data_IF_601176718931
#
_entry.id   IF_601176718931
#
_cell.length_a   1.000
_cell.length_b   1.000
_cell.length_c   1.000
_cell.angle_alpha   90.00
_cell.angle_beta   90.00
_cell.angle_gamma   90.00
#
_symmetry.space_group_name_H-M   'P 1'
#
loop_
_entity.id
_entity.type
_entity.pdbx_description
1 polymer ?
#
# COMPACT_ATOMS: atom_id res chain seq x y z
N UNK A 1 35.89 -13.97 5.97
CA UNK A 1 35.23 -12.92 6.99
C UNK A 1 35.60 -11.87 7.49
N UNK A 2 35.67 -10.54 6.62
CA UNK A 2 36.16 -9.13 6.61
C UNK A 2 34.90 -8.49 7.96
N UNK A 3 35.17 -7.97 9.29
CA UNK A 3 34.83 -7.10 9.68
C UNK A 3 34.07 -5.87 8.86
N UNK A 4 32.66 -5.85 8.98
CA UNK A 4 32.12 -5.11 8.50
C UNK A 4 31.57 -3.95 9.42
N UNK A 5 31.80 -2.53 9.04
CA UNK A 5 31.75 -1.66 10.17
C UNK A 5 30.05 -1.21 10.59
N UNK A 6 29.69 -0.89 11.54
CA UNK A 6 28.53 -0.81 12.01
C UNK A 6 28.42 0.70 12.57
N UNK A 7 27.75 1.31 12.40
CA UNK A 7 28.01 3.05 13.06
C UNK A 7 26.29 3.04 13.90
N UNK A 8 26.27 3.30 15.38
CA UNK A 8 25.53 3.31 15.86
C UNK A 8 25.09 4.72 15.95
N UNK A 9 23.70 5.32 15.82
CA UNK A 9 23.33 6.29 15.80
C UNK A 9 22.79 7.14 17.19
N UNK A 10 22.77 8.24 17.22
CA UNK A 10 22.05 8.55 18.67
C UNK A 10 21.15 8.41 19.54
N UNK A 11 20.28 7.18 18.58
CA UNK A 11 19.15 6.63 19.02
C UNK A 11 19.40 4.98 19.44
N UNK A 12 20.54 4.87 19.61
CA UNK A 12 21.00 3.15 19.61
C UNK A 12 20.31 2.06 18.43
N UNK A 13 19.84 2.88 17.32
CA UNK A 13 19.96 2.29 15.88
C UNK A 13 21.18 1.72 15.32
N UNK A 14 21.41 0.33 15.46
CA UNK A 14 22.41 -0.18 14.84
C UNK A 14 21.83 -0.05 13.13
N UNK A 15 22.77 0.60 12.15
CA UNK A 15 22.82 1.10 10.59
C UNK A 15 24.24 0.09 10.76
N UNK A 16 24.23 -0.54 9.36
CA UNK A 16 25.17 -1.02 8.33
C UNK A 16 25.53 -0.40 7.22
N UNK A 17 26.92 -0.09 7.92
CA UNK A 17 27.78 0.69 6.81
C UNK A 17 28.11 -0.04 5.28
N UNK A 18 27.51 1.09 4.25
CA UNK A 18 27.70 0.43 3.30
C UNK A 18 29.48 0.45 2.67
N UNK A 19 29.90 -1.42 2.38
CA UNK A 19 30.16 -1.86 2.34
C UNK A 19 30.70 -2.88 0.73
N UNK A 20 30.84 -2.89 -0.31
CA UNK A 20 32.08 -2.32 -0.81
C UNK A 20 31.11 -0.75 -1.66
N UNK A 21 31.98 0.72 -1.34
CA UNK A 21 31.52 1.38 -2.07
C UNK A 21 30.84 1.33 -3.40
N UNK A 22 30.42 1.81 -3.85
CA UNK A 22 29.36 1.35 -5.83
C UNK A 22 31.34 2.04 -6.24
N UNK A 23 31.22 1.70 -7.01
CA UNK A 23 33.33 2.40 -8.31
C UNK A 23 32.19 2.00 -9.84
N UNK A 24 32.36 3.23 -10.42
CA UNK A 24 32.45 3.14 -12.04
C UNK A 24 33.38 2.87 -12.58
N UNK A 25 33.35 1.63 -12.32
CA UNK A 25 34.75 0.77 -13.16
C UNK A 25 34.56 0.29 -14.63
N UNK A 26 35.29 -0.42 -15.18
CA UNK A 26 34.72 -1.35 -16.84
C UNK A 26 33.78 -1.64 -16.65
N UNK A 27 33.10 -2.86 -15.56
CA UNK A 27 32.23 -3.75 -15.36
C UNK A 27 31.25 -3.12 -15.34
N UNK A 28 30.83 -1.67 -14.73
CA UNK A 28 29.77 -1.00 -14.70
C UNK A 28 29.16 -0.43 -16.37
N UNK A 29 30.48 0.09 -17.00
CA UNK A 29 30.35 0.46 -18.27
C UNK A 29 30.19 -0.86 -19.50
N UNK A 30 30.48 -2.21 -18.84
CA UNK A 30 30.12 -3.15 -20.18
C UNK A 30 28.34 -3.58 -19.33
N UNK A 31 27.73 -3.73 -18.26
CA UNK A 31 26.56 -3.48 -17.74
C UNK A 31 25.85 -2.34 -18.26
N UNK A 32 26.36 -1.39 -18.07
CA UNK A 32 25.01 -0.37 -18.74
C UNK A 32 24.63 -0.72 -20.16
N UNK A 33 26.38 -0.94 -20.87
CA UNK A 33 25.96 -1.31 -22.42
C UNK A 33 25.20 -2.34 -22.49
N UNK A 34 25.11 -3.45 -22.10
CA UNK A 34 23.95 -4.49 -21.80
C UNK A 34 22.63 -3.78 -21.65
N UNK A 35 22.41 -3.28 -20.67
CA UNK A 35 20.91 -2.61 -20.50
C UNK A 35 20.77 -1.79 -21.39
N UNK A 36 21.73 -1.33 -22.08
CA UNK A 36 20.92 -0.38 -22.97
C UNK A 36 20.83 -0.73 -24.24
N UNK A 37 21.47 -2.23 -24.51
CA UNK A 37 21.05 -3.21 -25.58
C UNK A 37 19.77 -3.72 -25.45
N UNK A 38 19.51 -4.07 -24.27
CA UNK A 38 18.08 -4.92 -24.21
C UNK A 38 17.15 -3.88 -24.29
N UNK A 39 17.08 -2.82 -23.57
CA UNK A 39 16.25 -1.64 -23.09
C UNK A 39 16.03 -1.73 -24.91
N UNK A 40 16.81 -1.19 -25.84
CA UNK A 40 17.10 -0.69 -27.17
C UNK A 40 16.10 -1.56 -27.90
N UNK A 41 16.16 -3.10 -27.73
CA UNK A 41 15.00 -4.50 -28.38
C UNK A 41 13.93 -4.61 -27.29
N UNK A 42 13.86 -4.57 -26.34
CA UNK A 42 12.71 -5.02 -25.94
C UNK A 42 11.67 -3.77 -25.76
N UNK A 43 12.28 -2.46 -25.33
CA UNK A 43 11.34 -1.74 -25.25
C UNK A 43 11.23 -0.39 -26.65
N UNK A 44 10.21 0.06 -26.60
CA UNK A 44 9.60 0.87 -27.90
C UNK A 44 8.94 1.95 -27.30
N UNK A 45 10.24 3.10 -27.42
CA UNK A 45 9.86 4.38 -26.47
C UNK A 45 9.08 5.10 -27.31
N UNK A 46 8.15 4.31 -28.64
CA UNK A 46 6.95 5.35 -29.30
C UNK A 46 5.82 4.82 -28.63
N UNK A 47 5.67 3.80 -28.38
CA UNK A 47 4.54 3.14 -27.28
C UNK A 47 4.34 4.12 -25.76
N UNK A 48 3.57 4.61 -25.14
CA UNK A 48 3.01 4.95 -24.13
C UNK A 48 3.04 3.70 -22.72
N UNK A 49 3.65 3.97 -21.60
CA UNK A 49 4.04 3.36 -20.63
C UNK A 49 2.91 3.61 -19.40
N UNK A 50 1.66 3.07 -19.46
CA UNK A 50 0.58 3.44 -18.89
C UNK A 50 1.10 3.31 -16.90
N UNK A 51 1.79 2.71 -17.22
CA UNK A 51 2.74 2.83 -15.38
C UNK A 51 3.73 3.81 -15.18
N UNK A 52 3.78 4.48 -16.25
CA UNK A 52 4.97 5.81 -16.12
C UNK A 52 3.99 6.77 -16.65
N UNK A 53 2.82 6.92 -17.13
CA UNK A 53 1.86 7.92 -17.50
C UNK A 53 0.91 8.20 -16.66
N UNK A 54 0.30 9.59 -16.83
CA UNK A 54 -0.87 10.20 -15.78
C UNK A 54 -0.26 10.21 -14.08
N UNK A 55 -1.39 10.16 -13.49
CA UNK A 55 -0.62 9.95 -12.11
C UNK A 55 -0.17 8.66 -11.36
N UNK A 56 0.22 7.44 -12.57
CA UNK A 56 1.20 6.50 -11.97
C UNK A 56 2.68 6.90 -12.63
N UNK A 57 2.97 8.02 -13.15
CA UNK A 57 4.01 9.03 -13.85
C UNK A 57 5.05 9.23 -12.25
N UNK A 58 6.32 9.12 -12.09
CA UNK A 58 7.45 9.31 -10.73
C UNK A 58 6.69 11.13 -11.09
N UNK A 59 6.82 11.65 -9.49
CA UNK A 59 6.92 13.22 -9.45
C UNK A 59 8.63 13.32 -9.01
N UNK A 60 9.39 14.38 -10.50
CA UNK A 60 11.11 14.69 -10.56
C UNK A 60 11.61 14.98 -9.52
N UNK A 61 10.80 16.12 -8.86
CA UNK A 61 11.32 17.05 -7.38
C UNK A 61 10.62 16.43 -6.21
N UNK A 62 11.37 16.17 -5.03
CA UNK A 62 11.11 15.83 -4.00
C UNK A 62 10.70 17.49 -3.59
N UNK A 63 9.84 17.47 -2.76
CA UNK A 63 8.82 18.60 -2.44
C UNK A 63 9.29 19.25 -1.13
N UNK A 64 9.93 19.84 -0.44
CA UNK A 64 10.41 20.39 0.72
C UNK A 64 8.64 20.47 1.49
N UNK A 65 9.03 20.31 3.15
CA UNK A 65 8.25 20.26 3.81
C UNK A 65 6.99 21.76 3.86
N UNK A 66 5.78 21.61 3.33
CA UNK A 66 5.24 22.57 3.68
C UNK A 66 4.14 22.59 4.41
N UNK A 67 3.97 23.83 5.66
CA UNK A 67 2.84 24.26 6.91
C UNK A 67 1.83 24.79 6.32
N UNK A 68 1.04 24.76 7.18
CA UNK A 68 -0.21 25.33 6.78
C UNK A 68 -0.81 25.18 5.67
N UNK A 69 -1.11 23.64 5.35
CA UNK A 69 -1.68 23.30 4.16
C UNK A 69 -2.98 23.81 4.50
N UNK A 70 -3.87 24.42 3.25
CA UNK A 70 -5.20 24.70 3.30
C UNK A 70 -6.07 23.44 3.72
N UNK A 71 -7.19 23.61 4.46
CA UNK A 71 -7.97 22.42 4.93
C UNK A 71 -9.20 23.38 4.69
N UNK A 72 -10.20 22.35 4.23
CA UNK A 72 -11.73 22.27 3.96
C UNK A 72 -12.57 21.55 4.94
N UNK A 73 -13.50 22.16 5.69
CA UNK A 73 -13.83 21.52 7.12
C UNK A 73 -13.01 21.38 8.37
N UNK A 74 -13.08 20.28 8.96
CA UNK A 74 -12.29 20.56 10.18
C UNK A 74 -11.36 19.11 10.82
N UNK A 75 -10.25 19.06 10.70
CA UNK A 75 -9.69 18.27 11.03
C UNK A 75 -9.43 17.69 12.49
N UNK A 76 -10.20 16.56 12.97
CA UNK A 76 -10.14 16.14 14.18
C UNK A 76 -8.99 15.97 15.32
N UNK A 77 -9.14 16.61 16.31
CA UNK A 77 -8.18 16.18 17.27
C UNK A 77 -7.42 14.95 17.14
N UNK A 78 -7.70 13.47 17.17
CA UNK A 78 -6.81 12.17 16.80
C UNK A 78 -6.53 12.14 15.89
N UNK A 79 -6.14 13.10 14.92
CA UNK A 79 -5.24 13.10 13.73
C UNK A 79 -4.01 13.80 14.14
N UNK A 80 -4.05 13.41 15.48
CA UNK A 80 -2.24 13.88 15.95
C UNK A 80 -1.30 12.85 15.58
N UNK A 81 -0.40 13.41 14.55
CA UNK A 81 0.54 12.41 13.87
C UNK A 81 1.06 12.19 12.81
N UNK A 82 1.70 11.28 11.85
CA UNK A 82 2.17 11.57 10.37
C UNK A 82 1.24 10.47 9.79
N UNK A 83 0.93 10.77 8.74
CA UNK A 83 0.25 10.05 7.48
C UNK A 83 0.93 9.76 6.67
N UNK A 84 2.00 8.84 6.29
CA UNK A 84 2.79 8.36 5.48
C UNK A 84 1.92 7.19 4.28
N UNK A 85 2.92 6.90 3.10
CA UNK A 85 2.19 6.51 1.97
C UNK A 85 3.49 6.11 1.08
N UNK A 86 3.29 4.68 1.04
CA UNK A 86 4.53 4.38 0.03
C UNK A 86 4.33 4.27 -1.15
N UNK A 87 4.96 5.07 -2.23
CA UNK A 87 5.00 4.94 -3.60
C UNK A 87 5.03 3.99 -4.25
N UNK A 88 4.27 3.53 -5.48
CA UNK A 88 5.25 2.59 -6.26
C UNK A 88 6.95 2.46 -6.77
N UNK A 89 7.07 0.89 -6.60
CA UNK A 89 8.74 0.93 -7.05
C UNK A 89 8.67 0.86 -8.24
N UNK A 90 8.45 1.49 -9.64
CA UNK A 90 8.84 1.89 -10.77
C UNK A 90 8.56 0.35 -11.48
N UNK A 91 7.35 0.51 -11.42
CA UNK A 91 6.17 -0.18 -12.43
C UNK A 91 6.67 -1.79 -12.96
N UNK A 92 6.49 -1.99 -13.98
CA UNK A 92 6.51 -3.08 -14.84
C UNK A 92 7.81 -3.80 -14.92
N UNK A 93 8.69 -2.49 -15.07
CA UNK A 93 10.44 -3.14 -14.88
C UNK A 93 10.89 -3.45 -13.90
N UNK A 94 9.97 -3.86 -12.76
CA UNK A 94 10.58 -3.49 -11.25
C UNK A 94 10.92 -5.33 -10.96
N UNK A 95 10.49 -5.97 -11.86
CA UNK A 95 11.37 -7.45 -11.40
C UNK A 95 12.56 -7.97 -12.73
N UNK A 96 12.97 -7.38 -13.41
CA UNK A 96 14.02 -7.40 -14.33
C UNK A 96 15.27 -6.25 -14.09
N UNK A 97 14.48 -5.10 -13.68
CA UNK A 97 15.58 -4.24 -12.47
C UNK A 97 16.01 -4.57 -11.62
N UNK A 98 15.18 -5.25 -10.55
CA UNK A 98 15.51 -6.27 -9.60
C UNK A 98 16.58 -7.15 -9.86
N UNK A 99 16.60 -7.86 -11.00
CA UNK A 99 17.18 -8.84 -11.66
C UNK A 99 18.90 -8.06 -12.17
N UNK A 100 18.91 -7.07 -13.18
CA UNK A 100 19.94 -6.21 -13.34
C UNK A 100 20.28 -5.43 -12.00
N UNK A 101 19.54 -4.92 -10.89
CA UNK A 101 19.95 -4.30 -9.71
C UNK A 101 21.15 -5.58 -8.61
N UNK A 102 20.34 -7.27 -8.93
CA UNK A 102 21.06 -7.81 -8.15
C UNK A 102 22.00 -8.27 -8.78
N UNK A 103 22.86 -8.11 -10.34
CA UNK A 103 23.65 -8.36 -11.05
C UNK A 103 24.29 -6.80 -10.55
N UNK A 104 23.94 -5.99 -10.11
CA UNK A 104 24.95 -5.13 -10.29
C UNK A 104 25.62 -5.17 -8.98
N UNK A 105 24.47 -5.73 -8.34
CA UNK A 105 25.19 -6.29 -6.68
C UNK A 105 26.43 -7.24 -6.56
N UNK A 106 26.19 -8.14 -7.69
CA UNK A 106 26.95 -9.25 -7.23
C UNK A 106 28.42 -8.69 -7.92
N UNK A 107 28.38 -7.51 -8.62
CA UNK A 107 29.52 -7.15 -9.35
C UNK A 107 29.71 -5.57 -8.76
N UNK A 108 29.33 -5.36 -7.39
CA UNK A 108 30.05 -4.27 -6.94
C UNK A 108 29.90 -3.12 -7.40
N UNK A 109 28.63 -3.13 -8.67
CA UNK A 109 28.72 -1.97 -8.84
C UNK A 109 27.25 -0.80 -8.67
N UNK A 110 26.64 -1.49 -7.96
CA UNK A 110 25.82 -1.11 -7.34
C UNK A 110 25.01 -1.42 -5.70
N UNK A 111 25.32 -0.43 -4.54
CA UNK A 111 23.98 -0.72 -3.53
C UNK A 111 22.76 -1.26 -4.12
N UNK A 112 22.81 -2.43 -3.25
CA UNK A 112 21.22 -2.82 -2.92
C UNK A 112 20.49 -2.58 -1.88
N UNK A 113 20.89 -2.34 -0.64
CA UNK A 113 20.52 -1.51 0.84
C UNK A 113 19.16 -0.85 0.22
N UNK A 114 18.91 -0.21 -0.99
CA UNK A 114 17.55 -0.15 -1.32
C UNK A 114 17.00 -1.13 -1.97
N UNK A 115 15.87 -1.55 -1.11
CA UNK A 115 15.15 -2.63 -1.71
C UNK A 115 15.08 -4.05 -1.20
N UNK A 116 16.14 -4.15 -0.73
CA UNK A 116 16.89 -5.75 -0.27
C UNK A 116 16.26 -6.04 1.48
N UNK A 117 16.51 -4.60 1.94
CA UNK A 117 16.29 -4.98 3.94
C UNK A 117 15.12 -3.72 4.18
N UNK A 118 15.01 -3.31 5.56
CA UNK A 118 13.51 -2.74 6.28
C UNK A 118 14.51 -1.24 6.58
N UNK A 119 14.64 -0.11 5.55
CA UNK A 119 14.51 0.61 5.47
C UNK A 119 14.30 2.01 6.83
N UNK A 120 15.21 1.85 7.96
CA UNK A 120 14.70 3.25 9.19
C UNK A 120 14.71 4.94 8.47
N UNK A 121 13.15 5.11 8.41
CA UNK A 121 13.08 6.40 8.52
C UNK A 121 12.81 7.00 9.51
N UNK A 122 13.70 7.99 9.60
CA UNK A 122 13.39 9.50 10.90
C UNK A 122 12.36 9.88 9.83
N UNK A 123 11.29 10.83 10.47
CA UNK A 123 10.82 11.93 10.48
C UNK A 123 11.15 12.85 11.07
N UNK A 124 11.48 13.74 10.58
CA UNK A 124 12.14 15.54 11.20
C UNK A 124 10.92 15.85 11.82
N UNK A 125 11.50 16.96 12.72
CA UNK A 125 10.50 18.06 13.72
C UNK A 125 10.10 19.22 12.44
N UNK A 126 10.75 19.35 11.17
CA UNK A 126 10.28 19.82 10.27
C UNK A 126 9.50 19.31 9.03
N UNK A 127 8.94 18.01 9.79
CA UNK A 127 8.10 17.20 8.89
C UNK A 127 9.13 16.44 7.38
N UNK A 128 10.48 16.71 7.02
CA UNK A 128 11.24 16.43 6.11
C UNK A 128 11.71 14.55 6.63
N UNK A 129 11.74 13.74 5.57
CA UNK A 129 12.34 12.17 5.69
C UNK A 129 13.48 12.32 5.49
N UNK A 130 14.02 11.65 6.27
CA UNK A 130 15.62 11.12 6.66
C UNK A 130 15.85 9.44 6.88
N UNK A 131 15.89 8.79 5.50
CA UNK A 131 17.19 7.81 5.16
C UNK A 131 18.25 7.41 6.80
N UNK A 132 18.09 7.05 7.69
CA UNK A 132 19.20 6.51 8.31
C UNK A 132 19.57 5.13 8.09
N UNK A 133 19.23 4.13 7.55
CA UNK A 133 19.82 3.34 6.48
C UNK A 133 18.99 1.95 7.11
N UNK A 134 19.86 0.71 6.89
CA UNK A 134 19.68 -0.34 6.77
C UNK A 134 19.19 -1.20 8.07
N UNK A 135 18.26 -1.96 8.37
CA UNK A 135 17.79 -2.18 10.17
C UNK A 135 17.82 -3.70 9.83
N UNK A 136 18.46 -4.54 10.06
CA UNK A 136 18.56 -6.43 9.62
C UNK A 136 18.35 -7.02 11.16
N UNK A 137 17.53 -6.26 12.25
CA UNK A 137 17.37 -6.86 13.26
C UNK A 137 18.27 -7.36 14.10
N UNK A 138 19.74 -7.09 13.93
CA UNK A 138 20.53 -7.25 15.13
C UNK A 138 20.96 -8.83 13.83
N UNK A 139 20.79 -8.65 12.58
CA UNK A 139 21.53 -9.58 11.58
C UNK A 139 20.61 -11.19 12.11
N UNK A 140 19.63 -10.92 12.97
CA UNK A 140 18.56 -12.00 12.49
C UNK A 140 17.75 -11.94 11.51
N UNK A 141 17.61 -11.03 10.02
CA UNK A 141 17.11 -11.09 8.97
C UNK A 141 18.67 -11.56 8.26
N UNK A 142 18.27 -12.95 7.74
CA UNK A 142 19.46 -13.88 7.23
C UNK A 142 19.07 -13.26 5.67
N UNK A 143 17.54 -12.89 5.23
CA UNK A 143 16.98 -12.84 3.56
C UNK A 143 16.08 -11.64 3.85
N UNK A 144 16.42 -11.26 2.23
CA UNK A 144 15.67 -10.29 1.57
C UNK A 144 14.35 -10.53 2.01
N UNK A 145 13.04 -9.85 2.66
CA UNK A 145 11.44 -9.90 2.88
C UNK A 145 11.49 -8.90 2.70
N UNK A 146 10.03 -8.86 1.54
CA UNK A 146 9.12 -8.08 1.11
C UNK A 146 7.79 -7.74 2.02
N UNK A 147 7.63 -6.74 2.70
CA UNK A 147 6.52 -6.81 3.70
C UNK A 147 5.95 -6.20 3.28
N UNK A 148 4.68 -6.13 2.25
CA UNK A 148 3.41 -5.39 2.74
C UNK A 148 2.64 -4.71 3.68
N UNK A 149 2.67 -3.95 4.22
CA UNK A 149 2.18 -3.66 5.69
C UNK A 149 0.67 -3.82 5.32
N UNK A 150 0.60 -5.05 5.14
CA UNK A 150 -0.65 -5.73 5.54
C UNK A 150 -0.34 -6.11 7.01
N UNK A 151 -1.51 -6.03 8.02
CA UNK A 151 -1.38 -6.81 9.45
C UNK A 151 -1.67 -8.17 8.93
N UNK A 152 -0.36 -9.15 8.97
CA UNK A 152 -0.59 -10.35 8.61
C UNK A 152 -0.57 -11.06 7.26
N UNK A 153 0.40 -11.44 6.67
CA UNK A 153 1.31 -11.50 5.14
C UNK A 153 0.00 -12.88 4.35
N UNK A 154 -1.18 -13.31 5.29
CA UNK A 154 -1.95 -13.86 4.23
C UNK A 154 -3.45 -13.75 4.42
N UNK A 155 -4.04 -12.59 4.88
CA UNK A 155 -5.07 -12.88 5.31
C UNK A 155 -5.90 -10.78 5.32
N UNK A 156 -6.74 -10.33 4.94
CA UNK A 156 -7.38 -9.53 5.50
C UNK A 156 -7.68 -9.16 6.65
N UNK A 157 -7.81 -10.33 7.53
CA UNK A 157 -7.91 -10.55 8.95
C UNK A 157 -7.81 -12.04 8.89
N UNK A 158 -7.36 -12.42 10.26
CA UNK A 158 -7.17 -13.97 10.91
C UNK A 158 -7.48 -14.25 11.89
N UNK A 159 -8.38 -15.30 12.99
CA UNK A 159 -8.49 -15.61 14.08
C UNK A 159 -9.23 -16.46 14.38
N UNK A 160 -8.92 -17.21 15.78
CA UNK A 160 -9.43 -18.51 15.79
C UNK A 160 -10.50 -18.81 16.49
N UNK A 161 -11.71 -19.21 15.92
CA UNK A 161 -12.64 -19.64 16.56
C UNK A 161 -12.80 -21.33 17.12
N UNK A 162 -13.12 -21.35 18.39
CA UNK A 162 -13.15 -22.93 18.80
C UNK A 162 -11.48 -23.56 18.31
N UNK A 163 -12.04 -24.59 17.14
CA UNK A 163 -11.27 -25.74 16.32
C UNK A 163 -10.64 -25.07 14.88
N UNK A 164 -11.16 -23.81 14.92
CA UNK A 164 -11.29 -22.81 13.16
C UNK A 164 -10.51 -21.53 13.44
N UNK A 165 -9.03 -21.84 11.78
CA UNK A 165 -9.63 -20.83 11.67
C UNK A 165 -10.21 -20.30 10.73
N UNK A 166 -10.36 -18.87 11.38
CA UNK A 166 -11.25 -18.24 10.27
C UNK A 166 -10.49 -17.16 9.72
N UNK A 167 -10.51 -16.98 8.37
CA UNK A 167 -9.76 -15.99 7.03
C UNK A 167 -10.88 -14.97 6.23
N UNK A 168 -10.22 -13.65 6.45
CA UNK A 168 -11.61 -12.83 5.41
C UNK A 168 -10.15 -12.50 4.91
N UNK A 169 -10.02 -12.49 2.96
CA UNK A 169 -9.82 -12.19 2.24
C UNK A 169 -10.06 -12.24 1.18
N UNK A 170 -9.67 -11.51 0.22
CA UNK A 170 -9.59 -10.68 -1.33
C UNK A 170 -9.46 -12.13 -2.63
N UNK A 171 -10.13 -12.71 -2.94
CA UNK A 171 -10.09 -13.87 -3.81
C UNK A 171 -10.24 -13.35 -5.00
N UNK A 172 -9.23 -13.42 -5.79
CA UNK A 172 -9.43 -13.40 -7.81
C UNK A 172 -9.74 -15.10 -8.20
N UNK A 173 -10.89 -15.08 -9.13
CA UNK A 173 -10.66 -16.55 -9.73
C UNK A 173 -10.40 -16.59 -11.22
N UNK A 174 -9.53 -17.82 -11.12
CA UNK A 174 -8.46 -17.78 -12.55
C UNK A 174 -7.79 -16.97 -12.76
N UNK A 175 -7.05 -16.28 -11.85
CA UNK A 175 -6.02 -15.00 -12.06
C UNK A 175 -4.85 -15.82 -13.14
N UNK A 176 -5.33 -15.05 -14.72
CA UNK A 176 -4.56 -14.77 -16.00
C UNK A 176 -3.40 -14.02 -15.68
N UNK A 177 -1.95 -14.49 -15.01
CA UNK A 177 -0.81 -13.64 -14.99
C UNK A 177 -0.38 -13.30 -16.24
N UNK A 178 -0.65 -13.60 -17.66
CA UNK A 178 -0.87 -12.93 -18.98
C UNK A 178 -1.33 -11.45 -18.69
N UNK A 179 -2.34 -11.21 -18.07
CA UNK A 179 -3.23 -9.77 -18.52
C UNK A 179 -2.46 -8.61 -17.95
N UNK A 180 -1.48 -8.60 -16.79
CA UNK A 180 -0.45 -8.18 -16.31
C UNK A 180 0.73 -7.79 -17.04
N UNK A 181 0.98 -8.29 -17.87
CA UNK A 181 2.17 -7.70 -19.39
C UNK A 181 1.56 -7.22 -20.44
N UNK A 182 0.30 -6.86 -20.65
CA UNK A 182 -0.42 -6.16 -21.48
C UNK A 182 -0.63 -4.74 -21.27
N UNK A 183 -0.41 -3.28 -22.49
CA UNK A 183 -1.00 -2.48 -22.38
C UNK A 183 -2.64 -1.77 -22.43
N UNK A 184 -3.30 -3.01 -22.21
CA UNK A 184 -4.10 -3.41 -22.80
C UNK A 184 -5.57 -2.79 -21.49
N UNK A 185 -6.08 -1.38 -21.51
CA UNK A 185 -6.35 -0.65 -20.30
C UNK A 185 -7.74 -1.72 -20.20
N UNK A 186 -8.41 -2.15 -21.19
CA UNK A 186 -9.78 -2.87 -20.58
C UNK A 186 -9.74 -4.12 -20.35
N UNK A 187 -8.57 -5.03 -20.18
CA UNK A 187 -8.06 -6.19 -19.92
C UNK A 187 -7.80 -6.45 -17.66
N UNK A 188 -7.42 -4.96 -17.50
CA UNK A 188 -7.20 -4.15 -16.18
C UNK A 188 -8.38 -3.83 -15.38
N UNK A 189 -9.26 -3.84 -16.05
CA UNK A 189 -10.87 -3.22 -15.97
C UNK A 189 -11.87 -4.30 -15.59
N UNK A 190 -10.82 -5.57 -15.67
CA UNK A 190 -11.83 -6.93 -15.53
C UNK A 190 -11.55 -7.59 -14.41
N UNK A 191 -10.08 -7.00 -13.47
CA UNK A 191 -9.96 -8.14 -12.32
C UNK A 191 -11.51 -7.93 -11.22
N UNK A 192 -11.96 -9.04 -11.07
CA UNK A 192 -13.21 -9.06 -10.41
C UNK A 192 -12.16 -9.83 -8.78
N UNK A 193 -12.22 -8.67 -8.03
CA UNK A 193 -11.30 -9.07 -6.46
C UNK A 193 -13.20 -9.07 -5.69
N UNK A 194 -13.43 -10.08 -4.49
CA UNK A 194 -14.08 -10.67 -3.83
C UNK A 194 -13.86 -10.54 -2.72
N UNK A 195 -14.32 -10.30 -1.62
CA UNK A 195 -14.14 -10.89 -0.61
C UNK A 195 -14.69 -12.22 0.06
N UNK A 196 -14.13 -13.05 0.49
CA UNK A 196 -14.26 -14.02 1.11
C UNK A 196 -13.74 -14.44 2.74
N UNK A 197 -14.46 -14.76 3.46
CA UNK A 197 -14.07 -16.01 4.70
C UNK A 197 -13.95 -17.49 4.20
N UNK A 198 -12.82 -17.92 4.32
CA UNK A 198 -12.62 -19.55 4.39
C UNK A 198 -12.16 -19.69 6.16
N UNK A 199 -12.78 -20.49 6.11
CA UNK A 199 -12.57 -21.36 7.36
C UNK A 199 -11.44 -22.92 7.20
N UNK A 200 -10.70 -22.76 8.52
CA UNK A 200 -10.33 -23.95 8.28
C UNK A 200 -10.39 -25.17 9.26
N UNK A 201 -10.55 -26.09 9.71
CA UNK A 201 -10.86 -27.07 11.08
C UNK A 201 -9.61 -27.53 11.02
N UNK A 202 -9.01 -27.61 12.71
CA UNK A 202 -7.73 -27.86 12.95
C UNK A 202 -7.72 -29.43 13.22
N UNK A 203 -8.83 -30.04 13.73
CA UNK A 203 -9.18 -31.00 13.84
C UNK A 203 -9.58 -32.08 12.44
N UNK A 204 -10.17 -31.47 11.53
CA UNK A 204 -11.23 -32.64 11.00
C UNK A 204 -10.03 -32.38 9.80
N UNK A 205 -9.29 -31.26 9.11
CA UNK A 205 -8.29 -30.80 8.10
C UNK A 205 -9.66 -30.36 6.84
N UNK A 206 -10.58 -30.53 6.85
CA UNK A 206 -11.93 -29.80 6.05
C UNK A 206 -11.10 -28.33 5.86
N UNK A 207 -11.68 -27.67 5.42
CA UNK A 207 -12.16 -26.13 4.78
C UNK A 207 -13.54 -26.27 3.96
N UNK A 208 -13.76 -24.75 4.35
CA UNK A 208 -14.81 -23.89 3.38
C UNK A 208 -14.53 -22.53 3.64
N UNK A 209 -15.45 -22.20 2.32
CA UNK A 209 -15.16 -20.73 1.94
C UNK A 209 -17.02 -20.47 1.75
N UNK A 210 -16.88 -19.30 2.26
CA UNK A 210 -18.35 -18.38 1.92
C UNK A 210 -18.06 -16.71 1.31
N UNK A 211 -18.43 -16.37 -0.05
CA UNK A 211 -18.59 -15.57 -0.47
C UNK A 211 -19.13 -14.17 0.72
N UNK A 212 -18.03 -12.99 0.58
CA UNK A 212 -18.89 -11.80 1.23
C UNK A 212 -19.21 -10.44 0.73
N UNK A 213 -18.88 -10.43 -0.64
CA UNK A 213 -19.18 -9.39 -1.18
C UNK A 213 -19.43 -9.15 -2.86
N UNK A 214 -19.87 -8.78 -3.29
CA UNK A 214 -20.07 -8.66 -4.87
C UNK A 214 -18.48 -8.38 -5.41
N UNK A 215 -17.79 -8.30 -6.50
CA UNK A 215 -16.76 -8.20 -6.64
C UNK A 215 -16.53 -6.43 -6.83
N UNK A 216 -15.30 -6.30 -6.68
CA UNK A 216 -14.64 -4.77 -6.51
C UNK A 216 -13.86 -4.63 -5.51
N UNK A 217 -13.90 -5.39 -4.44
CA UNK A 217 -12.99 -5.12 -2.69
C UNK A 217 -11.52 -5.41 -2.99
N UNK A 218 -10.42 -4.60 -2.56
CA UNK A 218 -9.11 -4.74 -2.04
C UNK A 218 -8.59 -4.08 -1.09
N UNK A 219 -7.78 -4.12 -0.68
CA UNK A 219 -7.02 -3.46 -0.04
C UNK A 219 -7.50 -3.11 1.52
N UNK A 220 -8.02 -3.90 1.86
CA UNK A 220 -8.32 -4.66 3.55
C UNK A 220 -7.86 -3.80 4.96
N UNK A 221 -8.02 -2.66 5.56
CA UNK A 221 -7.84 -2.47 6.88
C UNK A 221 -9.28 -2.54 8.01
N UNK A 222 -8.10 -3.21 9.22
CA UNK A 222 -8.74 -2.92 10.47
C UNK A 222 -8.15 -2.36 11.38
N UNK A 223 -9.41 -1.81 12.53
CA UNK A 223 -8.97 -0.91 13.81
C UNK A 223 -7.45 -2.10 14.16
N UNK A 224 -6.51 -1.31 14.39
CA UNK A 224 -5.49 -1.30 14.74
C UNK A 224 -5.78 -2.21 16.07
N UNK A 225 -6.43 -1.75 16.99
CA UNK A 225 -6.91 -1.98 18.42
C UNK A 225 -7.71 -3.65 18.30
N UNK A 226 -8.41 -3.71 17.23
CA UNK A 226 -8.80 -5.42 17.14
C UNK A 226 -8.24 -5.99 16.16
N UNK A 227 -6.90 -5.87 16.08
CA UNK A 227 -6.32 -6.88 15.03
C UNK A 227 -6.39 -7.98 15.85
N UNK A 228 -6.77 -9.53 14.65
CA UNK A 228 -7.42 -10.72 15.10
C UNK A 228 -8.44 -10.58 15.59
N UNK A 229 -9.39 -9.49 14.76
CA UNK A 229 -10.74 -9.30 14.37
C UNK A 229 -11.65 -8.40 13.73
N UNK A 230 -12.17 -9.01 13.20
CA UNK A 230 -13.09 -8.59 12.03
C UNK A 230 -13.27 -6.89 11.36
N UNK A 231 -13.34 -6.72 10.47
CA UNK A 231 -13.65 -6.05 9.70
C UNK A 231 -13.03 -4.63 9.26
N UNK A 232 -13.40 -4.03 7.77
CA UNK A 232 -13.70 -3.08 7.18
C UNK A 232 -12.80 -3.19 5.46
N UNK A 233 -13.17 -2.44 4.47
CA UNK A 233 -12.59 -2.91 3.28
C UNK A 233 -12.37 -1.75 1.90
N UNK A 234 -11.86 -1.64 1.03
CA UNK A 234 -11.96 -0.65 0.20
C UNK A 234 -12.30 -0.93 -1.35
N UNK A 235 -12.89 0.45 -2.14
CA UNK A 235 -13.54 -0.08 -3.16
C UNK A 235 -12.66 -0.30 -4.52
N UNK A 236 -12.21 -0.80 -4.98
CA UNK A 236 -11.07 -0.79 -6.81
C UNK A 236 -12.23 -0.94 -7.81
N UNK A 237 -11.96 -0.35 -8.50
CA UNK A 237 -12.45 -0.05 -9.89
C UNK A 237 -11.91 -1.08 -10.78
N UNK A 238 -10.11 -0.78 -10.62
CA UNK A 238 -9.05 -1.50 -11.53
C UNK A 238 -7.77 -1.66 -10.21
N UNK A 239 -6.62 -2.80 -11.07
CA UNK A 239 -5.43 -3.35 -9.82
C UNK A 239 -5.22 -1.88 -8.86
N UNK A 240 -5.36 -0.80 -9.57
CA UNK A 240 -4.03 0.60 -8.90
C UNK A 240 -5.28 1.84 -8.80
N UNK A 241 -6.32 1.76 -8.88
CA UNK A 241 -7.21 2.86 -8.90
C UNK A 241 -8.54 3.01 -8.61
N UNK A 242 -8.45 3.46 -6.80
CA UNK A 242 -9.48 3.32 -5.77
C UNK A 242 -10.70 4.33 -6.41
N UNK A 243 -11.71 4.23 -6.27
CA UNK A 243 -13.14 4.82 -6.36
C UNK A 243 -13.47 5.14 -5.32
N UNK A 244 -13.31 4.20 -3.86
CA UNK A 244 -14.40 4.64 -2.71
C UNK A 244 -14.02 3.35 -1.88
N UNK A 245 -14.79 3.47 -0.88
CA UNK A 245 -14.30 3.04 0.42
C UNK A 245 -15.83 1.91 0.64
N UNK A 246 -15.85 0.65 1.34
CA UNK A 246 -17.00 0.18 1.73
C UNK A 246 -16.68 -0.52 3.28
N UNK A 247 -17.46 -0.08 3.86
CA UNK A 247 -17.57 -0.62 4.99
C UNK A 247 -18.14 -1.76 5.66
N UNK A 248 -17.85 -3.02 5.86
CA UNK A 248 -18.59 -4.09 5.71
C UNK A 248 -18.34 -4.57 7.25
N UNK A 249 -19.92 -5.11 7.90
CA UNK A 249 -20.17 -5.90 9.20
C UNK A 249 -20.14 -7.36 9.09
N UNK A 250 -19.15 -8.06 9.56
CA UNK A 250 -18.63 -9.20 9.11
C UNK A 250 -19.91 -9.78 10.37
N UNK A 251 -19.88 -9.47 10.74
CA UNK A 251 -21.32 -9.94 11.69
C UNK A 251 -22.25 -10.01 11.05
N UNK A 252 -23.02 -9.54 10.42
CA UNK A 252 -23.96 -9.50 9.12
C UNK A 252 -24.39 -10.91 8.02
N UNK A 253 -25.08 -11.22 7.71
CA UNK A 253 -25.02 -11.99 6.65
C UNK A 253 -25.21 -11.28 5.75
N UNK A 254 -24.31 -11.97 4.43
CA UNK A 254 -24.30 -11.48 3.22
C UNK A 254 -25.38 -11.58 2.24
N UNK A 255 -26.00 -10.64 1.65
CA UNK A 255 -27.51 -10.62 0.46
C UNK A 255 -26.39 -11.37 -0.40
N UNK A 256 -26.90 -12.23 -0.73
CA UNK A 256 -26.70 -13.52 -2.29
C UNK A 256 -27.54 -13.14 -3.00
N UNK A 257 -26.26 -13.44 -4.05
CA UNK A 257 -27.21 -12.74 -5.67
C UNK A 257 -26.94 -11.42 -6.09
N UNK A 258 -26.27 -10.08 -5.39
CA UNK A 258 -25.80 -9.23 -5.73
C UNK A 258 -24.76 -9.47 -7.13
N UNK A 259 -24.76 -8.43 -7.81
CA UNK A 259 -23.55 -7.88 -8.74
C UNK A 259 -22.86 -6.62 -8.41
N UNK A 260 -23.68 -6.18 -7.84
CA UNK A 260 -22.66 -5.02 -7.70
C UNK A 260 -22.77 -4.45 -6.35
N UNK A 261 -21.87 -3.93 -5.44
CA UNK A 261 -22.12 -3.19 -4.22
C UNK A 261 -23.05 -1.80 -4.15
N UNK A 262 -23.74 -2.56 -3.00
CA UNK A 262 -24.91 -1.26 -2.52
C UNK A 262 -25.07 -1.52 -1.06
N UNK A 263 -25.39 -0.50 -0.39
CA UNK A 263 -25.83 -0.80 1.36
C UNK A 263 -26.64 -1.44 1.72
N UNK A 264 -26.70 -2.37 2.41
CA UNK A 264 -27.50 -3.78 2.94
C UNK A 264 -26.75 -5.02 3.35
N UNK A 265 -27.39 -5.62 3.80
CA UNK A 265 -27.04 -6.96 4.40
C UNK A 265 -25.59 -6.67 5.52
N UNK A 266 -24.23 -7.75 4.92
CA UNK A 266 -22.98 -6.77 5.51
C UNK A 266 -22.49 -5.80 5.00
N UNK A 267 -22.98 -4.84 4.20
CA UNK A 267 -22.69 -3.51 3.56
C UNK A 267 -23.15 -2.44 3.98
N UNK A 268 -22.56 -1.99 5.18
CA UNK A 268 -22.91 -1.03 6.33
C UNK A 268 -23.18 0.56 5.29
N UNK A 269 -21.83 0.93 4.74
CA UNK A 269 -21.57 1.80 4.26
C UNK A 269 -20.80 2.03 2.71
N UNK A 270 -20.38 3.06 1.61
CA UNK A 270 -20.28 3.17 0.76
C UNK A 270 -20.26 4.64 1.24
N UNK A 271 -18.32 5.15 1.09
CA UNK A 271 -18.09 6.24 0.27
C UNK A 271 -17.44 6.07 -1.25
N UNK A 272 -18.15 7.11 -1.73
CA UNK A 272 -17.37 7.19 -3.50
C UNK A 272 -16.69 8.32 -3.54
N UNK A 273 -15.83 8.36 -4.29
CA UNK A 273 -14.58 9.82 -4.57
C UNK A 273 -15.18 10.84 -5.16
N UNK A 274 -16.04 9.82 -6.33
CA UNK A 274 -16.86 11.25 -7.37
C UNK A 274 -16.01 10.59 -8.75
N UNK A 275 -16.76 11.19 -9.98
CA UNK A 275 -15.99 11.10 -11.24
C UNK A 275 -14.73 11.08 -11.45
N UNK A 276 -13.64 10.10 -12.18
CA UNK A 276 -12.47 11.18 -12.04
C UNK A 276 -11.54 11.26 -10.97
N UNK A 277 -11.73 11.03 -10.03
CA UNK A 277 -11.14 10.60 -8.53
C UNK A 277 -10.59 9.59 -8.08
N UNK A 278 -9.67 9.33 -7.45
CA UNK A 278 -8.96 7.95 -7.63
C UNK A 278 -8.02 8.17 -6.01
N UNK A 279 -8.00 7.21 -5.10
CA UNK A 279 -7.62 7.37 -3.74
C UNK A 279 -6.61 6.51 -3.55
N UNK A 280 -5.92 6.40 -2.49
CA UNK A 280 -5.00 5.68 -1.88
C UNK A 280 -6.07 4.62 -0.91
N UNK A 281 -4.70 3.61 -0.80
CA UNK A 281 -5.58 2.93 0.43
C UNK A 281 -6.03 3.84 1.66
N UNK A 282 -6.94 3.53 2.27
CA UNK A 282 -7.79 4.42 3.83
C UNK A 282 -6.86 4.08 4.70
N UNK A 283 -6.47 4.72 5.58
CA UNK A 283 -5.99 4.13 6.83
C UNK A 283 -7.04 4.69 7.82
N UNK A 284 -6.96 3.73 9.23
CA UNK A 284 -8.45 3.97 10.15
C UNK A 284 -7.40 4.42 11.26
N UNK A 285 -7.98 5.79 11.95
CA UNK A 285 -7.44 6.19 12.67
C UNK A 285 -8.84 5.88 14.46
N UNK A 286 -8.53 5.92 15.07
CA UNK A 286 -9.60 5.27 16.35
C UNK A 286 -9.84 7.14 16.68
N UNK A 287 -10.96 7.33 17.38
CA UNK A 287 -11.25 8.55 17.49
C UNK A 287 -10.31 9.13 19.15
N UNK A 288 -10.43 7.99 19.62
CA UNK A 288 -9.42 7.89 21.19
C UNK A 288 -8.47 6.33 21.00
N UNK A 289 -7.30 6.52 20.89
CA UNK A 289 -6.18 5.51 20.70
C UNK A 289 -6.38 5.04 22.14
N UNK A 290 -6.42 2.95 22.03
CA UNK A 290 -6.17 2.38 23.48
C UNK A 290 -7.96 2.42 24.03
N UNK A 291 -8.72 3.40 23.50
CA UNK A 291 -9.89 3.05 24.35
C UNK A 291 -10.97 1.95 23.93
N UNK A 292 -11.80 1.46 24.84
CA UNK A 292 -12.75 0.27 24.15
C UNK A 292 -13.72 1.40 23.71
N UNK A 293 -13.69 2.55 22.45
CA UNK A 293 -15.04 2.59 21.90
C UNK A 293 -15.67 1.44 21.15
N UNK A 294 -16.45 2.04 20.62
CA UNK A 294 -16.77 0.83 19.29
C UNK A 294 -15.97 1.27 17.88
N UNK A 295 -16.00 -0.03 18.00
CA UNK A 295 -14.99 -0.42 16.78
C UNK A 295 -14.59 0.60 15.46
N UNK A 296 -16.04 1.22 14.99
CA UNK A 296 -16.08 2.41 14.04
C UNK A 296 -15.78 3.10 14.37
N UNK A 297 -15.31 3.72 15.59
CA UNK A 297 -15.46 5.11 16.32
C UNK A 297 -14.17 6.06 15.67
N UNK A 298 -14.03 6.48 14.75
CA UNK A 298 -13.20 7.07 13.99
C UNK A 298 -13.05 7.39 12.77
N UNK A 299 -12.21 7.64 12.26
CA UNK A 299 -12.10 8.43 10.85
C UNK A 299 -10.86 7.57 9.80
N UNK A 300 -11.33 7.43 8.56
CA UNK A 300 -10.78 7.10 7.60
C UNK A 300 -9.57 8.23 6.75
N UNK A 301 -8.40 7.92 6.90
CA UNK A 301 -7.59 9.32 6.06
C UNK A 301 -7.17 8.25 4.99
N UNK A 302 -7.21 9.08 3.61
CA UNK A 302 -6.28 8.67 2.62
C UNK A 302 -6.15 9.83 1.60
N UNK A 303 -5.06 9.50 0.47
CA UNK A 303 -4.46 10.75 -0.33
C UNK A 303 -5.68 10.18 -1.34
N UNK A 304 -6.15 11.38 -1.81
CA UNK A 304 -6.81 11.36 -3.42
C UNK A 304 -6.22 12.22 -4.46
N UNK A 305 -6.28 11.80 -5.93
CA UNK A 305 -6.02 12.64 -7.03
C UNK A 305 -7.51 12.36 -7.56
N UNK A 306 -7.38 13.70 -8.03
CA UNK A 306 -8.63 14.39 -9.20
C UNK A 306 -7.84 14.67 -10.29
N UNK A 307 -7.95 13.43 -11.25
CA UNK A 307 -7.43 13.47 -12.88
C UNK A 307 -7.78 14.36 -13.64
N UNK A 308 -9.00 15.19 -13.12
CA UNK A 308 -9.66 16.89 -14.44
C UNK A 308 -8.67 17.82 -14.07
N UNK A 309 -8.74 17.70 -12.61
CA UNK A 309 -7.61 19.41 -12.38
C UNK A 309 -5.95 18.84 -12.14
N UNK A 310 -5.93 17.66 -11.96
CA UNK A 310 -4.13 17.44 -11.85
C UNK A 310 -3.74 17.09 -10.36
N UNK A 311 -4.74 17.70 -9.37
CA UNK A 311 -4.53 17.95 -7.80
C UNK A 311 -4.80 16.99 -6.99
N UNK A 312 -3.81 17.06 -6.00
CA UNK A 312 -3.85 15.54 -4.86
C UNK A 312 -4.22 16.29 -3.65
N UNK A 313 -5.31 15.65 -2.89
CA UNK A 313 -5.68 16.24 -1.18
C UNK A 313 -5.46 15.23 -0.59
N UNK A 314 -5.91 15.00 1.13
CA UNK A 314 -5.78 14.27 1.54
C UNK A 314 -7.45 14.56 2.34
N UNK A 315 -8.08 13.20 2.24
CA UNK A 315 -9.42 13.32 2.75
C UNK A 315 -10.01 12.73 3.83
N UNK A 316 -10.59 13.12 4.91
CA UNK A 316 -10.89 12.24 6.04
C UNK A 316 -12.38 12.26 6.40
N UNK A 317 -12.89 10.72 6.64
CA UNK A 317 -14.09 10.32 6.32
C UNK A 317 -14.12 9.85 7.62
N UNK A 318 -15.83 9.92 8.05
CA UNK A 318 -15.72 9.52 9.35
C UNK A 318 -16.49 8.10 9.24
N UNK A 319 -15.72 7.18 10.17
CA UNK A 319 -15.49 5.81 10.11
C UNK A 319 -17.11 5.43 9.94
N UNK A 320 -17.66 5.84 10.82
CA UNK A 320 -19.14 5.02 11.70
C UNK A 320 -20.01 5.53 11.07
N UNK A 321 -20.54 6.82 10.31
CA UNK A 321 -21.63 7.57 9.17
C UNK A 321 -21.33 6.85 7.64
N UNK A 322 -19.89 6.66 7.63
CA UNK A 322 -19.73 6.86 5.76
C UNK A 322 -20.30 7.48 5.20
N UNK A 323 -20.42 9.29 6.06
CA UNK A 323 -20.78 10.58 5.25
C UNK A 323 -20.40 10.49 3.50
N UNK A 324 -21.11 10.76 2.85
CA UNK A 324 -20.94 11.61 1.56
C UNK A 324 -20.11 12.54 1.55
N UNK A 325 -19.86 13.44 2.24
CA UNK A 325 -19.07 15.00 2.41
C UNK A 325 -18.24 14.42 3.84
N UNK A 326 -16.83 14.50 2.96
CA UNK A 326 -15.66 14.11 3.77
C UNK A 326 -16.17 15.21 5.15
N UNK A 327 -15.09 15.07 6.48
CA UNK A 327 -14.93 15.69 7.52
C UNK A 327 -13.81 17.11 7.65
N UNK A 328 -12.82 16.44 6.62
CA UNK A 328 -12.28 17.61 6.37
C UNK A 328 -11.23 17.09 5.01
N UNK A 329 -10.92 17.86 4.43
CA UNK A 329 -10.04 17.81 2.82
C UNK A 329 -9.06 19.05 2.91
N UNK A 330 -7.89 18.47 3.27
CA UNK A 330 -6.27 19.20 3.05
C UNK A 330 -6.12 19.21 1.42
N UNK A 331 -5.60 20.46 0.66
CA UNK A 331 -4.77 20.47 -0.17
C UNK A 331 -3.72 20.60 -0.33
N UNK A 332 -3.20 19.42 -1.28
CA UNK A 332 -1.87 19.31 -1.47
C UNK A 332 -1.22 20.13 -2.27
N UNK A 333 0.06 20.63 -1.96
CA UNK A 333 0.93 21.83 -3.03
C UNK A 333 1.32 21.16 -4.29
N UNK A 334 1.43 19.93 -4.21
CA UNK A 334 1.66 18.86 -4.86
C UNK A 334 1.28 17.88 -5.44
N UNK A 335 1.10 17.30 -6.88
CA UNK A 335 0.29 15.58 -6.99
C UNK A 335 1.46 14.54 -6.17
N UNK A 336 0.42 13.46 -5.48
CA UNK A 336 0.85 12.38 -4.91
C UNK A 336 0.49 11.62 -6.26
N UNK A 337 1.55 10.69 -6.53
CA UNK A 337 0.92 9.47 -7.55
C UNK A 337 0.77 8.22 -7.01
N UNK A 338 -0.17 7.62 -7.92
CA UNK A 338 -0.73 6.53 -7.08
C UNK A 338 -0.06 5.41 -6.62
N UNK A 339 0.12 4.71 -5.86
CA UNK A 339 0.77 3.80 -4.79
C UNK A 339 0.38 3.09 -4.02
N UNK A 340 1.08 2.41 -3.23
CA UNK A 340 0.41 1.28 -2.13
C UNK A 340 -0.09 1.56 -0.96
N UNK A 341 0.77 1.04 0.09
CA UNK A 341 0.12 1.09 1.67
C UNK A 341 0.26 2.20 1.93
N UNK A 342 -0.32 2.62 3.00
CA UNK A 342 -0.65 4.14 3.84
C UNK A 342 -0.11 3.59 5.40
N UNK A 343 0.05 4.35 6.64
CA UNK A 343 0.22 4.14 7.72
C UNK A 343 0.00 5.59 8.13
N UNK A 344 -0.56 5.47 9.70
CA UNK A 344 -1.05 6.50 10.52
C UNK A 344 0.48 6.38 11.89
N UNK A 345 0.85 7.13 11.83
CA UNK A 345 1.83 7.28 13.01
C UNK A 345 1.47 8.10 14.02
N UNK A 346 0.64 7.96 15.58
CA UNK A 346 0.67 8.67 16.53
C UNK A 346 1.63 9.32 17.11
N UNK A 347 1.83 10.42 17.44
CA UNK A 347 2.67 11.08 17.88
C UNK A 347 2.91 10.47 19.44
#
# INVERSE_FOLDING_TARGET
MGKEEVERTDGGVVVVVVNPKPNRGIASKAIDWLETLIVKYMFDPSKPNQYLSGNFGPVSDETPPCKDLPVIGHLPECLNGEFVKIGDLKGLFGLLMVNIQMLRAKLKVLDVSYGTGTNVLKVLEDGDLQTLGMLDYDKRLSHSFTAHPKVDPFTANAWEEGDEIVLITCRIEDPDLGMVDTNDDELLENFTNELYEMRFNMKTSLASQKKLSAPAVDFPKVNESYVGRRKNGTIMDSIAKITGIVKFDLHAEPETGKTNLVVGGNVRGIFNLGAGRFGSEATFVPRQPGSNTEEDDGYLILFVHDESTGKSSVNVIDARTMSADPVAVVELPHRVPYGFHALFVTE
#
